data_IF_760446802997
#
_entry.id   IF_760446802997
#
_cell.length_a   1.000
_cell.length_b   1.000
_cell.length_c   1.000
_cell.angle_alpha   90.00
_cell.angle_beta   90.00
_cell.angle_gamma   90.00
#
_symmetry.space_group_name_H-M   'P 1'
#
loop_
_entity.id
_entity.type
_entity.pdbx_description
1 polymer ?
#
# COMPACT_ATOMS: atom_id res chain seq x y z
N UNK A 1 -0.50 13.49 17.08
CA UNK A 1 -0.22 12.03 16.99
C UNK A 1 0.81 11.48 15.88
N UNK A 2 1.92 11.22 16.70
CA UNK A 2 3.31 10.42 16.42
C UNK A 2 3.25 9.15 16.00
N UNK A 3 2.58 8.86 14.63
CA UNK A 3 2.43 7.45 14.07
C UNK A 3 3.81 6.79 14.48
N UNK A 4 4.23 6.07 15.31
CA UNK A 4 5.49 5.08 15.99
C UNK A 4 5.70 3.97 14.80
N UNK A 5 5.93 4.28 13.72
CA UNK A 5 5.69 3.10 12.71
C UNK A 5 6.90 1.62 13.81
N UNK A 6 6.55 1.13 13.61
CA UNK A 6 6.78 -0.44 14.44
C UNK A 6 8.03 -1.03 13.60
N UNK A 7 9.11 -0.87 14.64
CA UNK A 7 10.88 -1.16 14.00
C UNK A 7 10.34 -2.73 14.08
N UNK A 8 10.70 -3.11 12.89
CA UNK A 8 10.35 -4.95 12.27
C UNK A 8 11.95 -5.12 12.59
N UNK A 9 11.51 -6.45 13.24
CA UNK A 9 12.62 -7.07 13.71
C UNK A 9 13.27 -8.08 12.08
N UNK A 10 14.80 -8.36 12.05
CA UNK A 10 15.23 -9.08 11.37
C UNK A 10 14.63 -10.15 10.24
N UNK A 11 13.55 -11.00 11.05
CA UNK A 11 13.02 -11.99 10.87
C UNK A 11 11.34 -11.55 10.54
N UNK A 12 10.83 -10.85 11.12
CA UNK A 12 9.69 -10.09 10.39
C UNK A 12 9.62 -9.22 8.99
N UNK A 13 10.71 -8.67 8.87
CA UNK A 13 11.24 -7.89 7.36
C UNK A 13 11.76 -9.17 6.56
N UNK A 14 12.21 -10.18 6.37
CA UNK A 14 12.57 -11.24 5.60
C UNK A 14 11.39 -12.04 5.59
N UNK A 15 9.84 -12.30 6.32
CA UNK A 15 9.62 -12.96 6.15
C UNK A 15 8.15 -12.22 4.83
N UNK A 16 8.01 -10.66 5.37
CA UNK A 16 7.16 -9.84 4.88
C UNK A 16 7.93 -9.42 3.39
N UNK A 17 8.97 -9.67 3.14
CA UNK A 17 9.63 -9.16 1.70
C UNK A 17 9.71 -10.47 0.84
N UNK A 18 9.37 -11.31 1.27
CA UNK A 18 9.71 -12.61 0.52
C UNK A 18 8.12 -13.05 -0.34
N UNK A 19 6.92 -12.31 0.25
CA UNK A 19 5.89 -11.96 -0.39
C UNK A 19 5.29 -11.11 -1.38
N UNK A 20 4.71 -11.67 -2.28
CA UNK A 20 3.56 -11.04 -3.29
C UNK A 20 2.57 -10.21 -2.53
N UNK A 21 2.25 -9.23 -2.98
CA UNK A 21 0.59 -8.14 -2.73
C UNK A 21 -0.66 -9.37 -2.11
N UNK A 22 -0.78 -9.95 -2.88
CA UNK A 22 -1.80 -11.27 -2.86
C UNK A 22 -1.83 -11.76 -2.07
N UNK A 23 -0.44 -12.23 -1.47
CA UNK A 23 0.12 -12.98 -0.45
C UNK A 23 -0.37 -11.98 0.62
N UNK A 24 0.42 -11.22 0.89
CA UNK A 24 0.36 -9.84 2.33
C UNK A 24 -1.40 -9.54 2.13
N UNK A 25 -2.00 -9.61 1.04
CA UNK A 25 -3.71 -9.27 1.20
C UNK A 25 -3.97 -10.40 2.17
N UNK A 26 -4.00 -12.02 1.48
CA UNK A 26 -4.67 -12.92 2.01
C UNK A 26 -4.05 -13.19 4.06
N UNK A 27 -2.63 -12.92 4.07
CA UNK A 27 -2.43 -12.87 5.34
C UNK A 27 -2.58 -11.47 6.21
N UNK A 28 -2.95 -10.83 5.57
CA UNK A 28 -3.82 -9.77 6.59
C UNK A 28 -4.86 -10.04 6.62
N UNK A 29 -6.08 -10.65 5.85
CA UNK A 29 -7.87 -10.91 6.49
C UNK A 29 -7.24 -12.11 7.22
N UNK A 30 -6.56 -13.14 7.45
CA UNK A 30 -6.31 -13.84 8.32
C UNK A 30 -5.51 -13.27 9.76
N UNK A 31 -4.89 -12.57 9.69
CA UNK A 31 -4.52 -11.87 11.21
C UNK A 31 -5.74 -10.59 11.48
N UNK A 32 -6.36 -10.23 10.88
CA UNK A 32 -7.81 -9.66 11.32
C UNK A 32 -8.88 -10.97 11.69
N UNK A 33 -9.08 -11.82 11.24
CA UNK A 33 -9.88 -13.03 11.27
C UNK A 33 -9.66 -13.50 12.40
N UNK A 34 -8.13 -13.49 13.05
CA UNK A 34 -7.53 -14.27 13.90
C UNK A 34 -7.19 -13.12 15.09
N UNK A 35 -7.84 -12.00 14.85
CA UNK A 35 -7.91 -11.03 15.84
C UNK A 35 -6.01 -10.67 16.39
N UNK A 36 -4.93 -11.08 15.68
CA UNK A 36 -3.43 -11.08 16.07
C UNK A 36 -3.38 -9.53 15.21
N UNK A 37 -3.38 -8.59 16.35
CA UNK A 37 -3.47 -6.94 16.12
C UNK A 37 -1.92 -6.64 15.64
N UNK A 38 -0.75 -7.67 15.95
CA UNK A 38 0.39 -7.24 15.74
C UNK A 38 1.00 -7.47 14.38
N UNK A 39 0.24 -8.63 13.59
CA UNK A 39 0.88 -8.79 12.21
C UNK A 39 -0.12 -7.78 11.52
N UNK A 40 -1.34 -7.90 11.93
CA UNK A 40 -2.59 -6.70 10.89
C UNK A 40 -1.87 -5.79 10.72
N UNK A 41 -0.71 -5.04 11.75
CA UNK A 41 -0.13 -3.72 11.92
C UNK A 41 0.82 -3.85 11.20
N UNK A 42 1.79 -4.83 11.28
CA UNK A 42 3.19 -4.93 10.53
C UNK A 42 2.80 -5.60 8.85
N UNK A 43 1.47 -5.71 8.71
CA UNK A 43 1.31 -6.13 6.80
C UNK A 43 0.63 -4.98 6.49
N UNK A 44 0.09 -4.32 7.35
CA UNK A 44 -0.42 -3.18 7.19
C UNK A 44 0.67 -2.01 6.37
N UNK A 45 1.79 -2.04 7.67
CA UNK A 45 2.98 -1.30 7.33
C UNK A 45 3.81 -1.76 6.21
N UNK A 46 3.83 -2.67 6.24
CA UNK A 46 4.46 -3.38 4.88
C UNK A 46 3.89 -3.08 3.53
N UNK A 47 2.25 -2.86 3.47
CA UNK A 47 1.84 -3.27 2.22
C UNK A 47 2.10 -1.42 1.51
N UNK A 48 2.07 -0.36 2.88
CA UNK A 48 2.20 1.46 3.00
C UNK A 48 3.49 1.61 1.98
N UNK A 49 4.31 1.09 2.93
CA UNK A 49 5.69 1.18 2.46
C UNK A 49 6.30 0.92 1.06
N UNK A 50 5.64 -0.19 0.41
CA UNK A 50 5.45 -0.57 -1.25
C UNK A 50 4.74 0.62 -1.93
N UNK A 51 3.42 0.97 -1.41
CA UNK A 51 2.95 1.49 -2.12
C UNK A 51 3.18 2.83 -2.46
N UNK A 52 4.35 3.80 -1.11
CA UNK A 52 4.82 4.89 -1.29
C UNK A 52 6.21 4.70 -1.89
N UNK A 53 6.55 3.75 -2.37
CA UNK A 53 7.38 3.36 -3.45
C UNK A 53 7.29 3.70 -5.04
N UNK A 54 5.86 3.43 -5.06
CA UNK A 54 5.47 3.61 -6.33
C UNK A 54 4.55 5.18 -6.62
N UNK A 55 3.76 5.36 -5.58
CA UNK A 55 2.84 6.17 -4.98
C UNK A 55 2.77 7.28 -6.17
N UNK A 56 4.19 7.99 -6.89
CA UNK A 56 3.76 9.14 -8.33
C UNK A 56 3.91 8.26 -9.61
N UNK A 57 2.79 7.60 -9.55
CA UNK A 57 3.31 6.69 -11.51
C UNK A 57 1.80 6.00 -10.86
N UNK A 58 0.36 6.43 -11.08
CA UNK A 58 -0.48 5.79 -11.18
C UNK A 58 -0.54 4.49 -11.95
N UNK A 59 0.05 4.34 -13.11
CA UNK A 59 0.01 3.01 -14.14
C UNK A 59 0.92 1.87 -12.95
N UNK A 60 1.99 2.62 -11.95
CA UNK A 60 2.95 1.49 -11.12
C UNK A 60 1.92 1.05 -10.25
N UNK A 61 1.38 1.78 -9.47
CA UNK A 61 0.44 1.63 -8.42
C UNK A 61 -0.44 0.54 -8.85
N UNK A 62 -1.32 0.78 -10.23
CA UNK A 62 -1.75 -0.25 -10.85
C UNK A 62 -1.57 -1.46 -10.65
N UNK A 63 -0.40 -1.56 -11.54
CA UNK A 63 0.27 -2.85 -11.86
C UNK A 63 0.88 -3.41 -10.79
N UNK A 64 1.27 -2.82 -9.62
CA UNK A 64 1.29 -3.36 -8.38
C UNK A 64 0.15 -3.99 -7.47
N UNK A 65 -1.06 -3.23 -7.84
CA UNK A 65 -1.93 -3.71 -7.22
C UNK A 65 -2.90 -5.46 -8.17
N UNK A 66 -2.33 -4.87 -9.53
CA UNK A 66 -3.09 -5.54 -10.28
C UNK A 66 -4.49 -5.17 -11.02
N UNK A 67 -4.70 -4.02 -10.60
CA UNK A 67 -5.97 -3.64 -10.85
C UNK A 67 -5.98 -2.31 -12.17
N UNK A 68 -6.93 -2.79 -13.17
CA UNK A 68 -7.04 -2.28 -14.71
C UNK A 68 -6.90 -0.98 -14.42
N UNK A 69 -7.28 0.26 -15.29
CA UNK A 69 -7.17 2.00 -15.31
C UNK A 69 -8.52 1.39 -16.03
N UNK A 70 -9.49 1.95 -15.30
CA UNK A 70 -10.54 2.03 -15.66
C UNK A 70 -11.17 3.78 -15.70
N UNK A 71 -10.29 4.30 -15.64
CA UNK A 71 -10.60 6.19 -16.05
C UNK A 71 -10.84 5.77 -17.28
N UNK A 72 -11.49 7.34 -17.74
CA UNK A 72 -11.64 7.88 -18.93
C UNK A 72 -10.51 8.65 -18.86
N UNK A 73 -9.60 9.31 -19.84
CA UNK A 73 -9.11 10.30 -20.16
C UNK A 73 -9.48 12.06 -19.44
N UNK A 74 -10.39 11.89 -20.05
CA UNK A 74 -11.50 13.26 -19.27
C UNK A 74 -11.22 13.48 -17.87
N UNK A 75 -11.77 11.82 -16.94
CA UNK A 75 -11.82 11.54 -15.57
C UNK A 75 -10.37 11.82 -15.07
N UNK A 76 -9.53 11.44 -15.60
CA UNK A 76 -8.13 11.64 -15.01
C UNK A 76 -7.60 13.03 -15.07
N UNK A 77 -7.93 13.84 -16.54
CA UNK A 77 -7.50 14.99 -16.22
C UNK A 77 -8.32 16.13 -15.44
N UNK A 78 -9.13 15.59 -15.26
CA UNK A 78 -10.69 15.95 -13.91
C UNK A 78 -9.70 16.12 -12.59
N UNK A 79 -9.61 14.60 -12.36
CA UNK A 79 -8.79 14.40 -11.10
C UNK A 79 -7.33 14.96 -10.89
N UNK A 80 -6.46 15.20 -11.71
CA UNK A 80 -4.99 15.77 -11.86
C UNK A 80 -5.51 17.19 -11.71
N UNK A 81 -6.76 18.16 -11.96
CA UNK A 81 -6.62 19.21 -12.05
C UNK A 81 -7.31 19.32 -10.60
N UNK A 82 -8.12 18.79 -10.56
CA UNK A 82 -8.72 18.89 -8.44
C UNK A 82 -7.79 18.49 -7.45
N UNK A 83 -6.65 17.68 -7.80
CA UNK A 83 -5.81 17.22 -6.96
C UNK A 83 -4.17 17.98 -7.34
N UNK A 84 -4.33 19.30 -8.30
CA UNK A 84 -3.09 20.27 -8.66
C UNK A 84 -2.10 20.00 -7.53
N UNK A 85 -2.86 21.07 -6.59
CA UNK A 85 -2.01 21.70 -5.13
C UNK A 85 -1.26 20.18 -4.15
N UNK A 86 -1.41 18.93 -4.79
CA UNK A 86 -0.85 17.83 -4.21
C UNK A 86 0.67 18.26 -4.20
N UNK A 87 1.13 18.46 -5.68
CA UNK A 87 2.41 19.16 -6.36
C UNK A 87 3.30 19.73 -5.22
N UNK A 88 2.39 20.69 -4.34
CA UNK A 88 3.32 21.65 -3.88
C UNK A 88 2.83 21.56 -2.02
N UNK A 89 2.78 20.72 -1.55
CA UNK A 89 2.18 20.16 -0.52
C UNK A 89 3.48 19.07 0.00
#
# INVERSE_FOLDING_TARGET
>A
MTVKWFVFNEFEQQFLKSKTMNELSEIWVAARYLDVKSLDLFISQEIAARLVEVLGDDQKVRDLLGEPDDLTEEEKDKIRKENIWLKYC
#
